data_IF_148134653791
#
_entry.id   IF_148134653791
#
_cell.length_a   1.000
_cell.length_b   1.000
_cell.length_c   1.000
_cell.angle_alpha   90.00
_cell.angle_beta   90.00
_cell.angle_gamma   90.00
#
_symmetry.space_group_name_H-M   'P 1'
#
loop_
_entity.id
_entity.type
_entity.pdbx_description
1 polymer ?
#
# COMPACT_ATOMS: atom_id res chain seq x y z
N UNK A 1 -23.12 15.67 -19.00
CA UNK A 1 -23.41 15.15 -17.10
C UNK A 1 -22.55 14.18 -16.85
N UNK A 2 -21.17 14.35 -16.62
CA UNK A 2 -20.09 12.78 -16.42
C UNK A 2 -20.58 12.78 -14.88
N UNK A 3 -21.24 11.53 -14.82
CA UNK A 3 -21.20 10.76 -13.48
C UNK A 3 -19.97 10.03 -12.81
N UNK A 4 -18.34 10.81 -12.69
CA UNK A 4 -16.89 9.94 -12.55
C UNK A 4 -17.05 10.40 -10.94
N UNK A 5 -17.95 11.07 -9.94
CA UNK A 5 -17.91 10.74 -8.58
C UNK A 5 -17.93 9.87 -7.54
N UNK A 6 -16.71 8.96 -7.64
CA UNK A 6 -17.08 7.73 -7.09
C UNK A 6 -15.60 7.67 -5.64
N UNK A 7 -14.28 7.62 -5.88
CA UNK A 7 -13.50 7.01 -4.79
C UNK A 7 -12.95 8.35 -4.10
N UNK A 8 -12.49 9.49 -4.84
CA UNK A 8 -12.04 10.68 -3.72
C UNK A 8 -12.95 11.86 -3.28
N UNK A 9 -14.08 11.40 -3.47
CA UNK A 9 -15.38 11.98 -2.55
C UNK A 9 -15.66 11.60 -1.67
N UNK A 10 -15.50 9.61 -1.63
CA UNK A 10 -15.67 9.16 -0.65
C UNK A 10 -14.31 8.88 0.25
N UNK A 11 -13.36 9.06 0.02
CA UNK A 11 -12.02 9.52 0.50
C UNK A 11 -12.37 10.47 1.27
N UNK A 12 -12.88 11.51 1.13
CA UNK A 12 -12.67 12.77 1.50
C UNK A 12 -13.70 12.66 2.87
N UNK A 13 -15.05 11.58 2.45
CA UNK A 13 -15.49 11.33 3.51
C UNK A 13 -15.62 10.54 4.70
N UNK A 14 -14.11 9.36 4.30
CA UNK A 14 -13.68 8.29 4.96
C UNK A 14 -12.65 8.93 5.59
N UNK A 15 -11.99 10.07 5.53
CA UNK A 15 -10.92 10.41 6.35
C UNK A 15 -11.12 12.38 6.09
N UNK A 16 -11.33 12.84 7.30
CA UNK A 16 -11.13 14.02 7.20
C UNK A 16 -10.00 14.82 7.64
N UNK A 17 -10.15 16.28 6.83
CA UNK A 17 -8.74 16.85 7.02
C UNK A 17 -8.09 17.04 9.00
N UNK A 18 -9.02 16.35 9.74
CA UNK A 18 -8.65 16.65 11.02
C UNK A 18 -8.01 15.35 11.58
N UNK A 19 -8.11 14.30 10.72
CA UNK A 19 -7.47 13.15 11.07
C UNK A 19 -6.13 12.90 10.17
N UNK A 20 -6.22 13.38 9.33
CA UNK A 20 -4.62 13.83 8.18
C UNK A 20 -3.94 14.59 8.90
N UNK A 21 -4.27 15.55 9.73
CA UNK A 21 -3.64 16.47 10.48
C UNK A 21 -3.15 15.48 11.65
N UNK A 22 -3.85 15.36 12.82
CA UNK A 22 -3.78 14.03 13.85
C UNK A 22 -2.50 13.18 13.49
N UNK A 23 -2.15 12.55 12.17
CA UNK A 23 -1.65 11.69 11.71
C UNK A 23 -0.39 12.33 11.73
N UNK A 24 -0.15 13.60 10.83
CA UNK A 24 0.79 14.72 10.39
C UNK A 24 1.65 14.66 11.78
N UNK A 25 0.52 15.24 12.97
CA UNK A 25 1.47 15.84 13.71
C UNK A 25 1.91 14.45 15.23
N UNK A 26 1.49 13.15 14.80
CA UNK A 26 1.71 11.89 15.61
C UNK A 26 3.12 11.52 14.97
N UNK A 27 4.05 12.18 13.57
CA UNK A 27 4.92 12.01 12.74
C UNK A 27 5.86 12.91 12.86
N UNK A 28 5.42 13.99 13.52
CA UNK A 28 6.18 15.42 13.35
C UNK A 28 6.40 16.36 12.31
N UNK A 29 5.46 16.05 11.35
CA UNK A 29 5.37 16.35 9.87
C UNK A 29 4.58 17.46 9.72
N UNK A 30 4.85 18.80 9.22
CA UNK A 30 4.22 19.75 8.82
C UNK A 30 4.55 20.11 7.04
N UNK A 31 3.39 20.71 6.77
CA UNK A 31 3.30 21.27 5.29
C UNK A 31 4.68 22.49 5.30
N UNK A 32 4.92 22.25 4.30
CA UNK A 32 6.25 23.52 4.13
C UNK A 32 5.36 24.33 2.68
N UNK A 33 4.60 23.82 2.36
CA UNK A 33 4.21 24.81 1.13
C UNK A 33 2.48 24.96 1.65
N UNK A 34 1.81 26.55 1.39
CA UNK A 34 0.78 26.31 1.28
C UNK A 34 -0.17 26.04 0.11
N UNK A 35 0.67 25.98 -1.25
CA UNK A 35 0.13 25.71 -2.69
C UNK A 35 0.02 23.60 -3.15
N UNK A 36 0.49 23.04 -2.47
CA UNK A 36 0.61 21.79 -2.44
C UNK A 36 0.39 21.34 -0.53
N UNK A 37 -0.03 20.77 -0.49
CA UNK A 37 -0.50 20.42 1.03
C UNK A 37 -0.72 18.80 0.73
N UNK A 38 -0.08 17.91 2.34
CA UNK A 38 -0.39 17.00 2.62
C UNK A 38 -1.59 15.99 2.00
N UNK A 39 -2.62 16.58 1.95
CA UNK A 39 -4.29 16.66 1.54
C UNK A 39 -4.05 16.11 -0.22
N UNK A 40 -3.55 17.30 -1.00
CA UNK A 40 -3.37 17.03 -2.27
C UNK A 40 -2.38 16.10 -2.65
N UNK A 41 -1.62 15.69 -2.02
CA UNK A 41 -0.25 14.52 -2.55
C UNK A 41 -1.33 13.44 -2.32
N UNK A 42 -2.20 13.04 -1.20
CA UNK A 42 -3.06 12.24 -1.35
C UNK A 42 -3.83 12.02 -1.97
N UNK A 43 -4.64 12.63 -2.21
CA UNK A 43 -5.78 12.73 -3.75
C UNK A 43 -4.59 12.48 -4.95
N UNK A 44 -3.73 12.96 -5.07
CA UNK A 44 -2.79 12.74 -6.63
C UNK A 44 -2.50 11.05 -6.47
N UNK A 45 -2.32 10.59 -5.15
CA UNK A 45 -1.73 9.30 -5.11
C UNK A 45 -3.21 8.23 -5.49
N UNK A 46 -4.51 8.81 -4.63
CA UNK A 46 -5.22 7.90 -4.93
C UNK A 46 -5.92 8.00 -6.70
N UNK A 47 -5.91 8.98 -6.85
CA UNK A 47 -6.22 9.43 -8.49
C UNK A 47 -5.51 8.40 -9.19
N UNK A 48 -3.97 8.57 -8.98
CA UNK A 48 -3.31 8.49 -9.88
C UNK A 48 -2.82 6.59 -9.70
N UNK A 49 -3.66 5.85 -8.52
CA UNK A 49 -4.03 4.49 -8.54
C UNK A 49 -4.96 4.07 -9.29
N UNK A 50 -6.14 4.84 -9.15
CA UNK A 50 -7.43 4.53 -9.83
C UNK A 50 -6.86 4.39 -11.46
N UNK A 51 -6.52 5.68 -12.04
CA UNK A 51 -6.18 6.09 -13.41
C UNK A 51 -5.21 5.42 -14.30
N UNK A 52 -4.22 4.79 -13.21
CA UNK A 52 -3.30 3.99 -13.36
C UNK A 52 -1.99 4.89 -14.11
N UNK A 53 -2.07 6.22 -13.28
CA UNK A 53 -1.23 7.40 -13.63
C UNK A 53 0.01 6.92 -14.41
N UNK A 54 0.86 7.05 -15.21
CA UNK A 54 2.27 6.28 -15.39
C UNK A 54 3.41 6.90 -14.70
N UNK A 55 3.20 8.14 -14.35
CA UNK A 55 4.25 9.08 -13.98
C UNK A 55 3.99 9.90 -13.03
N UNK A 56 4.58 10.46 -12.32
CA UNK A 56 4.68 11.95 -12.27
C UNK A 56 4.44 14.01 -12.51
N UNK A 57 4.95 13.13 -13.92
CA UNK A 57 4.50 14.24 -15.14
C UNK A 57 3.12 13.82 -15.45
N UNK A 58 2.55 12.37 -16.18
CA UNK A 58 1.55 12.37 -16.37
C UNK A 58 0.40 12.32 -15.50
N UNK A 59 0.59 12.63 -14.22
CA UNK A 59 -0.64 12.78 -13.46
C UNK A 59 -0.63 14.47 -13.15
N UNK A 60 0.61 15.12 -13.42
CA UNK A 60 0.83 16.89 -13.20
C UNK A 60 -0.43 17.22 -14.76
N UNK A 61 -0.40 16.34 -15.58
CA UNK A 61 -0.85 17.22 -17.02
C UNK A 61 -2.27 16.56 -16.99
N UNK A 62 -2.71 15.31 -16.14
CA UNK A 62 -3.85 15.05 -16.24
C UNK A 62 -4.74 15.65 -14.71
N UNK A 63 -4.08 15.95 -13.78
CA UNK A 63 -4.52 16.08 -12.94
C UNK A 63 -5.59 17.00 -12.68
N UNK A 64 -5.41 18.58 -13.27
CA UNK A 64 -6.90 19.06 -13.73
C UNK A 64 -7.64 18.53 -14.04
N UNK A 65 -8.31 18.00 -14.74
CA UNK A 65 -9.19 17.15 -15.33
C UNK A 65 -10.16 16.48 -14.14
N UNK A 66 -9.34 16.24 -12.71
CA UNK A 66 -9.64 15.61 -12.11
C UNK A 66 -10.02 16.44 -10.31
N UNK A 67 -10.10 17.47 -10.91
CA UNK A 67 -9.90 18.33 -10.09
C UNK A 67 -9.06 18.79 -9.15
N UNK A 68 -8.00 18.41 -9.57
CA UNK A 68 -6.37 18.85 -8.64
C UNK A 68 -6.24 20.40 -8.98
N UNK A 69 -5.37 21.07 -8.25
CA UNK A 69 -4.58 22.09 -8.83
C UNK A 69 -3.71 21.87 -9.62
N UNK A 70 -3.22 22.66 -10.41
CA UNK A 70 -2.36 22.85 -11.27
C UNK A 70 -1.06 23.03 -10.56
N UNK A 71 0.05 22.15 -10.44
CA UNK A 71 1.27 21.77 -10.26
C UNK A 71 2.53 21.39 -11.52
N UNK A 72 3.64 22.16 -11.00
CA UNK A 72 4.61 21.05 -11.88
C UNK A 72 4.64 19.66 -11.28
N UNK A 73 5.55 18.67 -12.37
CA UNK A 73 5.41 17.59 -11.39
C UNK A 73 6.47 17.65 -10.70
N UNK A 74 7.85 18.20 -10.56
CA UNK A 74 8.75 18.30 -9.50
C UNK A 74 8.26 19.12 -8.16
N UNK A 75 7.22 19.61 -8.54
CA UNK A 75 6.65 19.83 -6.85
C UNK A 75 5.94 18.41 -6.24
N UNK A 76 5.41 17.36 -6.96
CA UNK A 76 4.92 16.36 -6.51
C UNK A 76 5.98 15.79 -5.99
N UNK A 77 6.72 15.64 -6.86
CA UNK A 77 8.03 14.33 -6.60
C UNK A 77 9.12 15.22 -5.47
N UNK A 78 9.35 16.44 -4.88
CA UNK A 78 9.59 16.79 -4.07
C UNK A 78 9.20 17.09 -2.83
N UNK A 79 7.26 17.12 -2.86
CA UNK A 79 6.72 16.62 -1.88
C UNK A 79 6.48 15.04 -1.57
N UNK A 80 6.48 13.81 -2.41
CA UNK A 80 6.53 12.89 -2.27
C UNK A 80 7.66 12.26 -1.47
N UNK A 81 9.04 12.88 -1.44
CA UNK A 81 10.48 12.58 -0.95
C UNK A 81 10.27 13.16 0.21
N UNK A 82 9.47 14.67 0.59
CA UNK A 82 9.47 15.02 1.49
C UNK A 82 8.49 14.30 2.91
N UNK A 83 7.37 14.10 2.58
CA UNK A 83 6.78 13.39 3.13
C UNK A 83 7.02 12.07 3.59
N UNK A 84 6.96 11.90 5.22
CA UNK A 84 7.35 10.60 5.68
C UNK A 84 6.47 9.23 5.48
N UNK A 85 6.73 8.34 4.80
CA UNK A 85 6.02 7.01 4.47
C UNK A 85 4.97 6.71 5.33
N UNK A 86 5.49 6.46 6.81
CA UNK A 86 4.70 6.52 8.60
C UNK A 86 3.19 6.56 8.26
N UNK A 87 3.20 8.39 7.59
CA UNK A 87 1.71 8.93 7.53
C UNK A 87 0.92 7.82 6.71
N UNK A 88 1.76 7.32 5.25
CA UNK A 88 0.98 6.90 4.52
C UNK A 88 0.42 5.41 5.15
N UNK A 89 1.23 4.75 5.93
CA UNK A 89 1.10 3.30 6.48
C UNK A 89 -0.06 3.82 7.50
N UNK A 90 0.09 5.01 8.73
CA UNK A 90 -1.35 4.86 9.32
C UNK A 90 -2.79 5.37 8.37
N UNK A 91 -2.33 6.15 7.53
CA UNK A 91 -3.73 6.60 6.81
C UNK A 91 -4.43 5.57 6.65
N UNK A 92 -3.39 4.20 5.66
CA UNK A 92 -3.70 2.66 4.82
C UNK A 92 -4.59 2.10 6.88
N UNK A 93 -3.93 2.52 7.78
CA UNK A 93 -4.68 1.50 8.97
C UNK A 93 -5.80 2.08 9.29
N UNK A 94 -6.06 3.62 9.58
CA UNK A 94 -7.12 4.33 9.57
C UNK A 94 -8.52 3.99 8.47
N UNK A 95 -7.85 4.01 6.99
CA UNK A 95 -8.67 3.37 6.14
C UNK A 95 -9.48 2.07 6.43
N UNK A 96 -8.47 1.25 6.81
CA UNK A 96 -8.47 -0.59 7.05
C UNK A 96 -9.55 -0.07 8.38
N UNK A 97 -9.10 0.31 9.15
CA UNK A 97 -10.18 0.03 10.12
C UNK A 97 -11.74 0.55 10.24
N UNK A 98 -11.83 1.65 9.35
CA UNK A 98 -13.21 2.17 9.06
C UNK A 98 -14.01 1.23 7.85
N UNK A 99 -13.47 0.64 6.94
CA UNK A 99 -13.72 0.07 6.37
C UNK A 99 -14.02 -1.62 6.88
N UNK A 100 -13.48 -2.21 7.60
CA UNK A 100 -13.79 -3.13 8.41
C UNK A 100 -14.44 -2.90 9.98
N UNK A 101 -15.20 -2.14 10.25
CA UNK A 101 -15.98 -1.56 10.94
C UNK A 101 -17.07 -2.14 10.26
N UNK A 102 -17.44 -1.36 8.79
CA UNK A 102 -18.90 -1.40 8.61
C UNK A 102 -18.91 -3.15 7.61
N UNK A 103 -17.73 -3.30 7.43
CA UNK A 103 -17.69 -4.96 6.58
C UNK A 103 -17.87 -6.23 8.18
N UNK A 104 -17.18 -5.93 9.08
CA UNK A 104 -17.60 -6.85 10.31
C UNK A 104 -19.10 -6.90 10.65
N UNK A 105 -19.41 -5.35 10.93
CA UNK A 105 -20.86 -5.19 10.53
C UNK A 105 -22.02 -5.95 9.87
N UNK A 106 -21.53 -5.59 8.60
CA UNK A 106 -22.29 -6.89 7.56
C UNK A 106 -21.88 -7.81 7.39
N UNK A 107 -21.17 -8.86 8.05
CA UNK A 107 -20.48 -10.20 7.98
C UNK A 107 -19.99 -10.50 9.14
N UNK A 108 -21.29 -11.15 9.59
CA UNK A 108 -21.43 -11.74 11.00
C UNK A 108 -20.65 -12.95 11.29
N UNK A 109 -18.86 -12.89 10.70
CA UNK A 109 -17.98 -14.05 11.10
C UNK A 109 -17.15 -13.79 12.19
N UNK A 110 -16.99 -15.00 13.18
CA UNK A 110 -17.06 -15.20 14.52
C UNK A 110 -15.08 -15.09 14.38
N UNK A 111 -14.61 -15.17 13.27
CA UNK A 111 -12.82 -15.49 13.56
C UNK A 111 -12.46 -15.34 11.96
N UNK A 112 -10.89 -14.70 11.64
CA UNK A 112 -10.26 -14.01 10.56
C UNK A 112 -10.03 -15.07 9.74
N UNK A 113 -10.51 -14.87 7.88
CA UNK A 113 -9.95 -15.35 7.25
C UNK A 113 -8.28 -15.28 6.91
N UNK A 114 -8.22 -16.69 6.67
CA UNK A 114 -6.51 -16.61 5.95
C UNK A 114 -6.30 -17.71 4.90
N UNK A 115 -5.61 -17.38 4.21
CA UNK A 115 -5.18 -17.84 2.39
C UNK A 115 -3.89 -18.77 2.67
N UNK A 116 -3.59 -19.50 1.96
CA UNK A 116 -2.62 -20.43 1.95
C UNK A 116 -1.89 -20.53 0.74
N UNK A 117 -0.44 -20.47 0.58
CA UNK A 117 -0.17 -20.66 -0.64
C UNK A 117 1.97 -21.21 -0.48
N UNK A 118 2.29 -22.00 -1.22
CA UNK A 118 3.70 -22.49 -1.14
C UNK A 118 5.09 -21.88 -2.34
N UNK A 119 5.71 -21.93 -1.82
CA UNK A 119 6.77 -21.34 -2.97
C UNK A 119 8.22 -21.56 -3.17
N UNK A 120 8.90 -22.45 -4.05
CA UNK A 120 10.66 -22.57 -3.72
C UNK A 120 11.17 -22.01 -4.36
N UNK A 121 12.51 -21.32 -3.58
CA UNK A 121 13.65 -20.49 -3.54
C UNK A 121 14.90 -21.71 -4.53
N UNK A 122 15.69 -21.34 -5.15
CA UNK A 122 16.36 -21.89 -5.84
C UNK A 122 17.78 -20.61 -5.98
N UNK A 123 18.76 -21.94 -5.77
CA UNK A 123 20.04 -21.47 -5.96
C UNK A 123 21.31 -22.07 -6.42
N UNK A 124 22.54 -21.57 -6.40
CA UNK A 124 23.59 -22.46 -6.78
C UNK A 124 24.33 -23.27 -5.83
N UNK A 125 24.39 -24.78 -5.89
CA UNK A 125 24.57 -25.68 -5.01
C UNK A 125 25.53 -25.39 -3.98
N UNK A 126 26.66 -24.77 -4.51
CA UNK A 126 27.46 -23.98 -3.29
C UNK A 126 27.35 -22.56 -2.18
N UNK A 127 25.84 -22.02 -2.45
CA UNK A 127 25.54 -20.76 -1.81
C UNK A 127 24.85 -21.65 -0.53
N UNK A 128 24.22 -22.50 -1.10
CA UNK A 128 23.59 -23.08 0.41
C UNK A 128 23.65 -24.78 0.72
N UNK A 129 25.16 -24.69 1.11
CA UNK A 129 25.38 -26.28 1.00
C UNK A 129 24.53 -27.35 1.96
N UNK A 130 23.99 -26.34 2.99
CA UNK A 130 23.09 -27.34 3.93
C UNK A 130 21.58 -27.92 3.14
N UNK A 131 21.07 -26.98 1.93
CA UNK A 131 19.97 -27.32 1.23
C UNK A 131 19.84 -28.19 -0.26
N UNK A 132 20.59 -28.98 0.15
CA UNK A 132 20.54 -29.52 -1.86
C UNK A 132 19.78 -29.69 -2.58
N UNK A 133 19.55 -29.27 -3.61
CA UNK A 133 18.43 -29.28 -4.32
C UNK A 133 18.82 -29.87 -5.67
N UNK A 134 17.57 -30.30 -6.73
CA UNK A 134 18.45 -31.14 -7.85
C UNK A 134 19.45 -30.62 -8.65
N UNK A 135 20.55 -31.58 -8.96
CA UNK A 135 21.63 -31.06 -10.17
C UNK A 135 22.72 -29.92 -9.23
N UNK A 136 22.86 -28.88 -9.94
CA UNK A 136 24.05 -28.24 -9.49
C UNK A 136 23.63 -26.90 -8.79
N UNK A 137 22.09 -27.57 -8.28
CA UNK A 137 21.50 -26.59 -7.17
C UNK A 137 20.88 -26.49 -6.04
N UNK A 138 20.45 -25.68 -5.10
CA UNK A 138 20.72 -25.47 -3.78
C UNK A 138 19.02 -25.04 -3.38
N UNK A 139 18.68 -24.85 -2.54
CA UNK A 139 16.86 -24.67 -2.28
C UNK A 139 16.28 -24.86 -1.01
N UNK A 140 15.17 -24.23 -0.74
CA UNK A 140 14.18 -24.02 0.06
C UNK A 140 12.80 -23.61 -0.51
N UNK A 141 11.86 -24.65 0.04
CA UNK A 141 10.58 -24.24 0.22
C UNK A 141 10.01 -23.58 1.43
N UNK A 142 9.40 -22.50 0.66
CA UNK A 142 8.73 -21.65 2.14
C UNK A 142 6.99 -22.21 1.66
N UNK A 143 6.62 -22.25 2.72
CA UNK A 143 5.29 -22.12 3.31
C UNK A 143 4.36 -21.38 3.69
N UNK A 144 3.65 -20.12 2.79
CA UNK A 144 3.08 -18.82 3.44
C UNK A 144 1.45 -18.90 3.90
N UNK A 145 1.05 -18.73 5.19
CA UNK A 145 -0.55 -18.45 4.95
C UNK A 145 -0.35 -17.10 5.43
N UNK A 146 -0.89 -16.35 4.43
CA UNK A 146 -1.42 -15.59 3.72
C UNK A 146 -2.63 -14.44 4.60
N UNK A 147 -2.95 -13.38 5.47
CA UNK A 147 -3.87 -12.56 5.68
C UNK A 147 -4.50 -11.61 4.70
N UNK A 148 -5.44 -11.95 3.66
CA UNK A 148 -6.05 -10.87 3.05
C UNK A 148 -6.47 -9.45 3.93
N UNK A 149 -6.56 -9.77 4.73
CA UNK A 149 -6.75 -8.53 5.78
C UNK A 149 -6.06 -7.46 6.26
N UNK A 150 -4.88 -8.20 6.24
CA UNK A 150 -4.19 -7.49 6.52
C UNK A 150 -2.26 -7.07 5.57
N UNK A 151 -2.34 -7.98 4.50
CA UNK A 151 -1.94 -7.94 3.33
C UNK A 151 -0.64 -8.76 3.54
N UNK A 152 -0.66 -9.39 4.37
CA UNK A 152 1.00 -9.62 4.94
C UNK A 152 0.75 -11.13 5.10
N UNK A 153 1.73 -12.21 5.66
CA UNK A 153 2.26 -13.37 5.66
C UNK A 153 1.71 -13.39 7.37
N UNK A 154 1.22 -13.86 7.50
CA UNK A 154 0.26 -14.37 9.04
C UNK A 154 1.30 -15.46 9.60
N UNK A 155 1.98 -16.35 8.67
CA UNK A 155 2.70 -17.25 9.16
C UNK A 155 3.75 -17.88 8.13
N UNK A 156 4.99 -18.41 8.37
CA UNK A 156 6.02 -18.51 7.56
C UNK A 156 6.98 -19.73 7.72
N UNK A 157 6.42 -20.71 7.10
CA UNK A 157 6.91 -22.30 7.59
C UNK A 157 8.27 -22.33 6.39
N UNK A 158 9.66 -22.59 7.06
CA UNK A 158 10.30 -23.41 5.78
C UNK A 158 10.34 -24.63 6.25
N UNK A 159 10.39 -25.85 4.99
CA UNK A 159 10.50 -27.01 5.11
C UNK A 159 12.09 -27.48 3.43
N UNK A 160 13.20 -27.86 4.65
CA UNK A 160 14.08 -28.85 3.49
C UNK A 160 13.81 -29.82 3.21
N UNK A 161 14.16 -30.14 1.75
CA UNK A 161 13.43 -31.12 1.04
C UNK A 161 15.28 -32.29 1.12
N UNK A 162 15.27 -33.44 1.75
CA UNK A 162 16.86 -34.12 2.33
C UNK A 162 16.34 -34.84 1.04
N UNK A 163 17.90 -34.74 -0.02
CA UNK A 163 17.79 -35.49 -0.90
C UNK A 163 18.27 -36.87 -0.82
N UNK A 164 17.36 -37.73 -1.26
CA UNK A 164 17.46 -39.52 -1.27
C UNK A 164 18.27 -39.26 -2.63
#
# INVERSE_FOLDING_TARGET
MNKHTTLPNLMQKLVSDEEIQLIAEAVGYRDSSRTFTLRELIHFFLLAAMHQWKSFRHGADVGPLYGLPRFHYSTVSKKAKEVPYDIMKRLLALIMSKCNRQTRRSLRFPKPLRVVDSTTVTVGKNRLPWAPYHGERAGVKLHVAYSPESSLPADVVETHRTAS
#
